data_IF_996165166515
#
_entry.id   IF_996165166515
#
_cell.length_a   1.000
_cell.length_b   1.000
_cell.length_c   1.000
_cell.angle_alpha   90.00
_cell.angle_beta   90.00
_cell.angle_gamma   90.00
#
_symmetry.space_group_name_H-M   'P 1'
#
loop_
_entity.id
_entity.type
_entity.pdbx_description
1 polymer ?
#
# COMPACT_ATOMS: atom_id res chain seq x y z
N UNK A 1 0.20 -6.04 13.23
CA UNK A 1 0.36 -4.94 11.69
C UNK A 1 1.81 -4.36 11.67
N UNK A 2 2.65 -5.28 12.31
CA UNK A 2 4.27 -5.12 12.67
C UNK A 2 4.92 -4.21 11.42
N UNK A 3 5.07 -4.35 10.41
CA UNK A 3 5.84 -4.01 9.05
C UNK A 3 5.90 -2.93 9.33
N UNK A 4 4.48 -2.14 8.86
CA UNK A 4 4.06 -0.63 9.15
C UNK A 4 5.04 0.16 10.18
N UNK A 5 4.33 -0.57 11.67
CA UNK A 5 4.79 0.16 13.05
C UNK A 5 6.23 0.00 13.46
N UNK A 6 6.76 -0.34 12.33
CA UNK A 6 8.48 -0.50 12.70
C UNK A 6 9.04 0.40 11.94
N UNK A 7 8.74 1.19 10.45
CA UNK A 7 9.40 2.30 10.04
C UNK A 7 9.43 3.50 10.92
N UNK A 8 10.48 3.81 10.47
CA UNK A 8 10.70 5.42 11.33
C UNK A 8 9.59 6.30 10.92
N UNK A 9 9.75 7.21 12.01
CA UNK A 9 8.35 8.74 11.44
C UNK A 9 6.83 7.89 11.99
N UNK A 10 6.70 6.84 12.21
CA UNK A 10 5.46 6.20 12.06
C UNK A 10 4.70 6.31 13.35
N UNK A 11 3.96 7.21 13.39
CA UNK A 11 2.97 7.57 15.41
C UNK A 11 1.92 6.93 15.32
N UNK A 12 1.31 6.12 14.22
CA UNK A 12 0.25 5.35 14.18
C UNK A 12 -0.46 4.77 13.31
N UNK A 13 -0.90 3.57 13.58
CA UNK A 13 -1.29 2.56 12.36
C UNK A 13 -2.55 2.18 12.50
N UNK A 14 -3.48 2.14 11.35
CA UNK A 14 -5.30 1.64 12.13
C UNK A 14 -4.91 0.92 10.65
N UNK A 15 -5.88 -0.17 10.93
CA UNK A 15 -6.60 -1.33 9.89
C UNK A 15 -8.03 -0.52 9.63
N UNK A 16 -8.34 -0.14 8.24
CA UNK A 16 -9.83 0.29 7.54
C UNK A 16 -10.77 -0.72 6.69
N UNK A 17 -11.21 0.01 5.67
CA UNK A 17 -11.92 -1.07 4.84
C UNK A 17 -13.06 -2.15 5.23
N UNK A 18 -14.24 -2.32 4.66
CA UNK A 18 -15.33 -2.98 5.41
C UNK A 18 -14.75 -4.48 5.51
N UNK A 19 -13.52 -4.82 4.59
CA UNK A 19 -12.98 -6.15 4.17
C UNK A 19 -11.64 -6.34 5.42
N UNK A 20 -11.40 -5.02 5.93
CA UNK A 20 -9.88 -4.63 6.73
C UNK A 20 -8.89 -4.70 5.84
N UNK A 21 -8.81 -4.66 5.06
CA UNK A 21 -7.88 -4.59 3.52
C UNK A 21 -7.16 -3.62 3.23
N UNK A 22 -7.56 -2.22 3.97
CA UNK A 22 -6.96 -1.39 4.11
C UNK A 22 -5.98 -0.49 5.56
N UNK A 23 -4.72 -0.10 5.10
CA UNK A 23 -3.49 0.48 6.25
C UNK A 23 -3.76 1.96 6.35
N UNK A 24 -3.93 2.53 7.18
CA UNK A 24 -3.79 3.75 7.23
C UNK A 24 -3.07 4.27 8.15
N UNK A 25 -1.31 4.89 8.08
CA UNK A 25 -0.51 5.25 8.66
C UNK A 25 -0.23 6.72 8.52
N UNK A 26 0.08 7.14 9.93
CA UNK A 26 0.17 8.32 10.27
C UNK A 26 1.65 8.39 10.83
N UNK A 27 2.06 9.98 10.34
CA UNK A 27 3.64 10.12 11.21
C UNK A 27 4.42 11.17 10.21
N UNK A 28 5.50 10.83 10.78
CA UNK A 28 6.68 12.18 10.12
C UNK A 28 7.32 11.85 9.12
N UNK A 29 7.65 12.16 8.00
CA UNK A 29 8.79 11.79 7.64
C UNK A 29 8.71 10.30 6.68
N UNK A 30 7.59 9.44 6.75
CA UNK A 30 7.20 8.57 6.06
C UNK A 30 7.61 8.61 4.65
N UNK A 31 8.70 7.34 4.36
CA UNK A 31 8.96 7.11 2.82
C UNK A 31 7.30 6.36 2.29
N UNK A 32 6.61 6.66 1.63
CA UNK A 32 5.61 5.68 1.11
C UNK A 32 6.08 4.74 0.62
N UNK A 33 6.99 4.73 -0.17
CA UNK A 33 7.41 3.44 -1.37
C UNK A 33 8.17 2.53 -1.00
N UNK A 34 8.98 3.03 0.17
CA UNK A 34 9.52 1.92 1.35
C UNK A 34 8.57 1.35 2.19
N UNK A 35 7.82 1.74 2.68
CA UNK A 35 6.69 1.29 3.39
C UNK A 35 6.08 0.05 2.43
N UNK A 36 4.96 0.58 1.65
CA UNK A 36 4.70 0.01 -0.10
C UNK A 36 5.35 -1.60 -0.03
N UNK A 37 6.72 -0.97 -0.21
CA UNK A 37 7.56 -2.29 -1.05
C UNK A 37 8.40 -3.14 0.42
N UNK A 38 8.55 -3.01 1.62
CA UNK A 38 8.38 -4.08 2.91
C UNK A 38 7.35 -4.28 2.97
N UNK A 39 5.61 -3.65 2.75
CA UNK A 39 4.56 -4.90 3.02
C UNK A 39 4.27 -5.56 2.02
N UNK A 40 4.93 -5.09 0.85
CA UNK A 40 4.72 -6.38 -0.61
C UNK A 40 5.19 -7.53 -0.55
N UNK A 41 6.73 -6.87 0.34
CA UNK A 41 7.44 -8.28 0.68
C UNK A 41 7.45 -8.84 1.63
N UNK A 42 6.90 -8.95 3.03
CA UNK A 42 6.56 -9.00 4.73
C UNK A 42 5.38 -9.91 4.70
N UNK A 43 3.98 -8.91 4.10
CA UNK A 43 2.86 -9.09 4.24
C UNK A 43 1.60 -9.66 2.98
N UNK A 44 2.06 -9.18 2.11
CA UNK A 44 1.54 -9.41 0.40
C UNK A 44 1.15 -8.74 -0.06
N UNK A 45 0.77 -8.80 -1.39
CA UNK A 45 0.58 -7.46 -2.47
C UNK A 45 -0.07 -6.47 -2.01
N UNK A 46 0.68 -5.45 -2.24
CA UNK A 46 -0.20 -4.02 -1.17
C UNK A 46 0.07 -2.85 -2.40
N UNK A 47 -0.91 -2.09 -2.58
CA UNK A 47 -1.26 -1.34 -2.88
C UNK A 47 -1.28 0.02 -2.44
N UNK A 48 -0.46 1.01 -2.76
CA UNK A 48 -0.44 2.59 -2.43
C UNK A 48 -1.70 3.05 -2.44
N UNK A 49 -3.18 3.92 -1.89
CA UNK A 49 -4.25 4.19 -2.58
C UNK A 49 -4.13 5.63 -2.31
N UNK A 50 -3.66 6.52 -1.21
CA UNK A 50 -3.35 7.60 -1.80
C UNK A 50 -2.12 8.11 -0.31
N UNK A 51 -1.62 9.41 -0.33
CA UNK A 51 -0.37 9.69 0.39
C UNK A 51 -1.16 11.31 0.89
N UNK A 52 -1.37 11.30 2.09
CA UNK A 52 -1.94 13.10 2.84
C UNK A 52 -0.83 13.67 3.94
N UNK A 53 -0.70 15.31 3.40
CA UNK A 53 -0.12 15.63 4.85
C UNK A 53 -0.90 16.26 5.66
N UNK A 54 -1.04 15.49 6.70
CA UNK A 54 -1.94 15.66 7.83
C UNK A 54 -1.48 16.48 8.50
N UNK A 55 -2.00 18.01 8.06
CA UNK A 55 -2.48 19.78 8.57
C UNK A 55 -3.27 19.52 9.39
N UNK A 56 -2.76 19.95 10.65
CA UNK A 56 -3.65 19.92 11.95
C UNK A 56 -4.89 20.61 11.82
N UNK A 57 -6.42 20.27 12.35
CA UNK A 57 -7.49 20.43 11.70
C UNK A 57 -7.83 21.99 11.96
N UNK A 58 -7.55 22.86 11.11
CA UNK A 58 -8.46 23.89 10.98
C UNK A 58 -10.24 23.70 10.95
N UNK A 59 -11.26 23.33 11.61
CA UNK A 59 -12.38 22.96 11.51
C UNK A 59 -13.34 23.86 10.35
N UNK A 60 -13.77 23.01 8.86
CA UNK A 60 -14.49 23.08 8.19
C UNK A 60 -14.91 21.88 7.53
N UNK A 61 -16.68 22.09 7.34
CA UNK A 61 -17.26 20.70 6.54
C UNK A 61 -16.98 20.17 5.29
N UNK A 62 -17.40 18.67 4.88
CA UNK A 62 -17.52 18.28 3.71
C UNK A 62 -18.00 19.05 2.25
N UNK A 63 -17.97 18.76 0.61
CA UNK A 63 -17.69 17.24 0.12
C UNK A 63 -17.19 17.76 -1.13
N UNK A 64 -16.52 16.34 -1.62
CA UNK A 64 -16.91 16.02 -3.27
C UNK A 64 -15.90 14.76 -3.40
N UNK A 65 -16.62 13.46 -4.26
CA UNK A 65 -16.01 13.17 -4.72
C UNK A 65 -15.26 13.69 -6.16
N UNK A 66 -13.96 13.38 -6.02
CA UNK A 66 -13.22 13.64 -7.81
C UNK A 66 -13.20 12.24 -8.33
N UNK A 67 -13.63 11.07 -9.10
CA UNK A 67 -13.00 10.34 -10.43
C UNK A 67 -11.69 10.31 -10.28
N UNK A 68 -11.27 9.36 -10.86
CA UNK A 68 -10.73 8.05 -12.10
C UNK A 68 -9.54 9.25 -12.50
N UNK A 69 -8.18 8.59 -12.41
CA UNK A 69 -7.52 8.98 -13.94
C UNK A 69 -7.62 7.21 -14.05
N UNK A 70 -7.65 6.71 -14.86
CA UNK A 70 -7.34 5.80 -15.73
C UNK A 70 -6.24 6.38 -16.28
N UNK A 71 -4.45 5.81 -16.22
CA UNK A 71 -3.76 5.81 -17.26
C UNK A 71 -4.14 4.08 -17.50
N UNK A 72 -4.24 3.72 -18.69
CA UNK A 72 -3.96 1.82 -19.27
C UNK A 72 -2.95 1.97 -19.36
N UNK A 73 -1.94 1.81 -18.30
CA UNK A 73 -0.61 1.59 -18.82
C UNK A 73 -0.44 -0.05 -19.45
N UNK A 74 -0.20 -0.05 -20.52
CA UNK A 74 -0.28 -1.24 -21.47
C UNK A 74 0.41 -2.36 -20.73
N UNK A 75 -0.52 -3.87 -21.02
CA UNK A 75 0.24 -4.63 -20.32
C UNK A 75 1.61 -5.03 -20.35
N UNK A 76 2.26 -4.96 -19.00
CA UNK A 76 3.63 -5.96 -18.77
C UNK A 76 3.09 -7.02 -17.51
N UNK A 77 2.60 -8.04 -18.94
CA UNK A 77 1.66 -9.51 -18.34
C UNK A 77 3.88 -9.96 -17.86
N UNK A 78 3.72 -9.57 -16.92
CA UNK A 78 5.17 -10.68 -16.21
C UNK A 78 4.04 -11.58 -15.66
N UNK A 79 5.02 -12.73 -16.37
CA UNK A 79 4.60 -14.19 -15.72
C UNK A 79 5.51 -14.40 -14.21
N UNK A 80 4.74 -14.70 -13.15
CA UNK A 80 4.83 -15.04 -12.13
C UNK A 80 5.77 -16.75 -12.09
N UNK A 81 6.76 -16.84 -11.64
CA UNK A 81 7.41 -17.55 -11.80
C UNK A 81 6.98 -19.11 -11.51
N UNK A 82 6.17 -20.20 -12.84
CA UNK A 82 5.52 -20.98 -11.87
C UNK A 82 7.02 -21.95 -11.39
N UNK A 83 6.69 -22.20 -10.54
CA UNK A 83 7.97 -23.14 -9.68
C UNK A 83 7.05 -24.78 -9.92
N UNK A 84 7.43 -25.32 -11.09
CA UNK A 84 6.75 -26.56 -11.81
C UNK A 84 8.59 -27.27 -11.44
N UNK A 85 8.97 -27.93 -10.23
CA UNK A 85 10.10 -28.76 -9.92
C UNK A 85 9.47 -30.23 -10.68
N UNK A 86 9.76 -30.78 -11.74
CA UNK A 86 9.91 -31.82 -12.31
C UNK A 86 10.07 -32.36 -13.53
N UNK A 87 11.94 -32.00 -14.04
CA UNK A 87 12.18 -32.75 -15.38
C UNK A 87 12.90 -33.94 -14.72
N UNK A 88 12.37 -35.40 -14.59
CA UNK A 88 12.91 -36.30 -15.07
C UNK A 88 13.14 -36.61 -16.75
N UNK A 89 14.10 -37.86 -16.81
CA UNK A 89 14.98 -37.76 -18.29
C UNK A 89 16.37 -37.89 -18.16
N UNK A 90 17.38 -38.61 -17.87
CA UNK A 90 17.85 -39.95 -18.02
C UNK A 90 18.73 -39.98 -17.07
#
# INVERSE_FOLDING_TARGET
>A
MKVAAVESGVISVQISGEGKDQVVVVGDEIDSVSLTRSLRKKVGPATLLSVEEVKEPKKEEPPAAKNQSTSPSPSLCYPQPVFCHQIVHD
#
